data_IF_410677007504
#
_entry.id   IF_410677007504
#
_cell.length_a   1.000
_cell.length_b   1.000
_cell.length_c   1.000
_cell.angle_alpha   90.00
_cell.angle_beta   90.00
_cell.angle_gamma   90.00
#
_symmetry.space_group_name_H-M   'P 1'
#
loop_
_entity.id
_entity.type
_entity.pdbx_description
1 polymer ?
#
# COMPACT_ATOMS: atom_id res chain seq x y z
N UNK A 1 -4.53 -59.65 -61.87
CA UNK A 1 -3.28 -58.93 -61.72
C UNK A 1 -3.28 -58.13 -60.51
N UNK A 2 -3.45 -58.58 -59.11
CA UNK A 2 -2.65 -57.66 -57.80
C UNK A 2 -1.90 -56.29 -58.22
N UNK A 3 -2.40 -55.77 -56.62
CA UNK A 3 -1.59 -54.58 -55.72
C UNK A 3 -2.26 -53.81 -55.51
N UNK A 4 -2.56 -52.89 -54.06
CA UNK A 4 -1.99 -53.54 -52.98
C UNK A 4 -2.70 -52.60 -51.61
N UNK A 5 -3.20 -52.95 -51.20
CA UNK A 5 -3.32 -52.42 -49.29
C UNK A 5 -2.45 -51.41 -49.06
N UNK A 6 -2.66 -50.03 -48.51
CA UNK A 6 -1.79 -49.42 -47.60
C UNK A 6 -2.73 -48.45 -46.70
N UNK A 7 -2.85 -48.90 -45.23
CA UNK A 7 -3.47 -48.26 -44.54
C UNK A 7 -2.81 -47.08 -43.80
N UNK A 8 -3.54 -45.75 -44.07
CA UNK A 8 -2.35 -44.35 -43.29
C UNK A 8 -2.96 -44.36 -41.91
N UNK A 9 -1.93 -45.14 -41.12
CA UNK A 9 -2.03 -45.15 -39.75
C UNK A 9 -1.60 -43.31 -39.21
N UNK A 10 -2.91 -42.79 -38.77
CA UNK A 10 -3.09 -41.44 -38.03
C UNK A 10 -2.33 -41.56 -36.46
N UNK A 11 -0.98 -41.54 -36.46
CA UNK A 11 -0.52 -41.20 -35.41
C UNK A 11 -1.20 -39.78 -34.47
N UNK A 12 -1.54 -40.02 -33.53
CA UNK A 12 -2.24 -38.64 -32.93
C UNK A 12 -0.68 -37.97 -31.92
N UNK A 13 -0.69 -37.16 -32.60
CA UNK A 13 0.56 -36.59 -32.20
C UNK A 13 -0.61 -35.87 -30.79
N UNK A 14 0.36 -36.52 -29.83
CA UNK A 14 0.24 -35.60 -28.35
C UNK A 14 1.36 -34.81 -28.53
N UNK A 15 0.64 -33.19 -28.47
CA UNK A 15 1.19 -32.32 -28.20
C UNK A 15 2.45 -32.06 -26.78
N UNK A 16 3.50 -32.28 -27.04
CA UNK A 16 4.40 -31.78 -26.28
C UNK A 16 3.41 -31.16 -24.96
N UNK A 17 3.78 -31.23 -23.75
CA UNK A 17 4.31 -30.28 -22.85
C UNK A 17 5.66 -30.14 -22.53
N UNK A 18 5.60 -28.93 -23.00
CA UNK A 18 7.13 -28.46 -22.69
C UNK A 18 6.84 -27.82 -21.13
N UNK A 19 7.64 -29.00 -20.07
CA UNK A 19 7.98 -28.28 -19.06
C UNK A 19 8.18 -27.03 -18.66
N UNK A 20 7.80 -25.95 -18.42
CA UNK A 20 8.59 -24.81 -18.60
C UNK A 20 9.06 -24.82 -17.55
N UNK A 21 10.17 -24.83 -17.49
CA UNK A 21 11.49 -24.65 -16.48
C UNK A 21 11.44 -23.51 -14.86
N UNK A 22 10.06 -22.50 -15.74
CA UNK A 22 10.36 -21.14 -14.63
C UNK A 22 8.54 -20.61 -14.92
N UNK A 23 8.44 -20.14 -13.79
CA UNK A 23 6.49 -19.59 -13.33
C UNK A 23 6.34 -18.82 -14.24
N UNK A 24 4.77 -18.97 -14.90
CA UNK A 24 5.03 -18.40 -16.01
C UNK A 24 3.79 -17.34 -15.59
N UNK A 25 4.35 -16.10 -15.41
CA UNK A 25 3.53 -14.57 -14.88
C UNK A 25 2.39 -14.10 -15.87
N UNK A 26 1.06 -13.90 -15.61
CA UNK A 26 0.77 -13.29 -16.13
C UNK A 26 1.04 -11.34 -16.25
N UNK A 27 0.53 -10.80 -16.81
CA UNK A 27 1.02 -9.97 -17.52
C UNK A 27 0.50 -8.59 -16.70
N UNK A 28 -0.48 -8.66 -16.15
CA UNK A 28 -1.45 -7.57 -14.69
C UNK A 28 -2.35 -8.46 -14.24
N UNK A 29 -2.63 -7.85 -13.06
CA UNK A 29 -3.58 -8.06 -12.16
C UNK A 29 -4.80 -8.96 -12.35
N UNK A 30 -5.30 -7.39 -13.44
CA UNK A 30 -6.37 -8.05 -14.01
C UNK A 30 -6.67 -9.14 -15.01
N UNK A 31 -5.83 -9.18 -15.94
CA UNK A 31 -6.02 -10.81 -16.47
C UNK A 31 -5.33 -11.61 -15.45
N UNK A 32 -4.67 -11.94 -14.32
CA UNK A 32 -4.50 -13.04 -13.91
C UNK A 32 -6.31 -13.07 -12.76
N UNK A 33 -6.76 -11.82 -12.48
CA UNK A 33 -8.08 -12.31 -12.06
C UNK A 33 -9.26 -13.01 -13.15
N UNK A 34 -9.13 -12.73 -14.19
CA UNK A 34 -9.82 -12.83 -15.48
C UNK A 34 -9.84 -14.79 -15.96
N UNK A 35 -8.64 -15.23 -15.75
CA UNK A 35 -7.99 -15.99 -16.05
C UNK A 35 -8.38 -16.75 -14.93
N UNK A 36 -8.24 -16.88 -13.67
CA UNK A 36 -8.41 -17.17 -12.63
C UNK A 36 -9.80 -17.81 -12.48
N UNK A 37 -10.90 -16.64 -12.58
CA UNK A 37 -12.40 -17.11 -12.97
C UNK A 37 -12.68 -18.06 -13.72
N UNK A 38 -12.26 -18.01 -15.11
CA UNK A 38 -11.83 -18.69 -16.06
C UNK A 38 -11.50 -20.78 -15.90
N UNK A 39 -10.20 -20.59 -15.14
CA UNK A 39 -9.79 -21.91 -14.79
C UNK A 39 -9.82 -22.38 -13.21
N UNK A 40 -10.67 -21.79 -12.47
CA UNK A 40 -10.88 -21.88 -11.22
C UNK A 40 -9.79 -22.44 -10.35
N UNK A 41 -8.92 -21.42 -10.08
CA UNK A 41 -7.42 -21.45 -9.66
C UNK A 41 -7.13 -19.86 -9.37
N UNK A 42 -6.55 -20.26 -8.34
CA UNK A 42 -6.32 -18.98 -7.43
C UNK A 42 -5.29 -18.26 -8.13
N UNK A 43 -5.26 -17.08 -7.89
CA UNK A 43 -4.01 -16.26 -8.23
C UNK A 43 -3.18 -16.39 -6.96
N UNK A 44 -1.89 -16.36 -7.35
CA UNK A 44 -1.03 -16.08 -6.62
C UNK A 44 0.11 -14.83 -6.93
N UNK A 45 -0.34 -14.19 -6.37
CA UNK A 45 0.76 -12.60 -6.08
C UNK A 45 2.24 -12.59 -5.44
N UNK A 46 3.13 -12.54 -6.11
CA UNK A 46 3.89 -12.37 -5.86
C UNK A 46 4.58 -11.43 -5.50
N UNK A 47 5.25 -10.51 -4.28
CA UNK A 47 5.48 -9.26 -3.93
C UNK A 47 6.63 -9.50 -4.00
N UNK A 48 7.94 -8.99 -4.77
CA UNK A 48 9.34 -8.88 -4.49
C UNK A 48 9.97 -7.85 -3.69
N UNK A 49 10.91 -8.01 -3.43
CA UNK A 49 11.70 -6.72 -2.76
C UNK A 49 12.73 -6.69 -4.17
N UNK A 50 13.01 -7.62 -4.78
CA UNK A 50 14.58 -7.42 -5.66
C UNK A 50 14.00 -7.30 -7.13
N UNK A 51 14.39 -6.16 -8.03
CA UNK A 51 14.23 -5.87 -9.16
C UNK A 51 14.93 -6.77 -9.93
N UNK A 52 14.40 -7.21 -11.19
CA UNK A 52 14.79 -8.81 -12.05
C UNK A 52 16.34 -7.87 -11.95
N UNK A 53 17.57 -9.20 -12.56
CA UNK A 53 18.43 -8.88 -12.88
C UNK A 53 18.61 -8.28 -14.38
N UNK A 54 18.10 -8.39 -15.25
CA UNK A 54 17.59 -7.34 -16.39
C UNK A 54 17.69 -6.21 -16.65
N UNK A 55 17.45 -5.59 -15.32
CA UNK A 55 17.04 -4.54 -15.00
C UNK A 55 18.16 -3.56 -13.92
N UNK A 56 19.26 -4.48 -13.50
CA UNK A 56 20.34 -4.26 -12.75
C UNK A 56 21.56 -4.54 -14.18
N UNK A 57 21.31 -5.12 -15.32
CA UNK A 57 22.34 -5.16 -16.00
C UNK A 57 22.68 -3.90 -16.67
N UNK A 58 22.01 -2.77 -16.43
CA UNK A 58 22.64 -1.69 -16.62
C UNK A 58 24.03 -1.90 -15.95
N UNK A 59 25.47 -1.44 -16.87
CA UNK A 59 26.42 -1.92 -16.31
C UNK A 59 27.47 -1.23 -14.73
N UNK A 60 26.13 -0.64 -14.09
CA UNK A 60 26.36 -0.29 -12.69
C UNK A 60 26.83 -1.28 -11.14
N UNK A 61 26.31 -2.06 -11.50
CA UNK A 61 25.93 -3.36 -10.27
C UNK A 61 27.09 -4.44 -10.38
N UNK A 62 28.58 -4.56 -10.56
CA UNK A 62 29.54 -5.19 -10.13
C UNK A 62 29.35 -5.91 -8.76
N UNK A 63 28.00 -6.21 -8.76
CA UNK A 63 28.56 -7.55 -7.55
C UNK A 63 27.87 -8.47 -8.01
N UNK A 64 28.31 -9.85 -7.95
CA UNK A 64 27.82 -10.89 -7.92
C UNK A 64 27.02 -11.66 -7.03
N UNK A 65 25.83 -10.99 -6.80
CA UNK A 65 25.26 -11.54 -5.82
C UNK A 65 23.98 -12.92 -6.76
N UNK A 66 24.42 -14.23 -6.64
CA UNK A 66 23.71 -15.20 -7.08
C UNK A 66 22.67 -15.12 -6.17
N UNK A 67 21.40 -14.43 -6.17
CA UNK A 67 20.48 -14.79 -5.58
C UNK A 67 19.51 -15.74 -6.11
N UNK A 68 19.75 -17.09 -5.93
CA UNK A 68 18.75 -18.17 -6.37
C UNK A 68 17.85 -18.41 -5.43
N UNK A 69 16.42 -18.19 -5.79
CA UNK A 69 15.39 -18.71 -4.64
C UNK A 69 14.96 -19.63 -4.53
N UNK A 70 14.44 -20.99 -3.74
CA UNK A 70 13.81 -21.52 -4.07
C UNK A 70 12.54 -21.76 -4.52
N UNK A 71 11.76 -20.56 -4.92
CA UNK A 71 11.16 -20.18 -6.08
C UNK A 71 11.08 -20.23 -7.22
N UNK A 72 12.90 -20.79 -7.44
CA UNK A 72 13.36 -20.44 -9.30
C UNK A 72 13.30 -22.18 -9.12
N UNK A 73 12.86 -23.11 -8.43
CA UNK A 73 13.31 -24.27 -8.63
C UNK A 73 11.99 -25.01 -9.89
N UNK A 74 12.91 -25.97 -10.59
CA UNK A 74 11.86 -26.45 -11.18
C UNK A 74 10.86 -27.56 -10.72
N UNK A 75 10.33 -27.73 -9.70
CA UNK A 75 9.50 -28.76 -9.31
C UNK A 75 8.51 -27.44 -8.81
N UNK A 76 8.91 -26.36 -7.97
CA UNK A 76 8.36 -25.21 -7.52
C UNK A 76 7.51 -24.88 -8.94
N UNK A 77 7.75 -24.44 -9.80
CA UNK A 77 7.59 -24.30 -11.27
C UNK A 77 6.71 -24.49 -11.80
N UNK A 78 6.52 -26.05 -12.16
CA UNK A 78 5.91 -26.56 -12.22
C UNK A 78 4.70 -27.05 -11.84
N UNK A 79 4.72 -26.83 -10.10
CA UNK A 79 3.82 -26.86 -9.51
C UNK A 79 2.79 -25.26 -9.34
N UNK A 80 3.61 -24.29 -9.40
CA UNK A 80 2.63 -23.36 -9.43
C UNK A 80 2.07 -23.37 -10.74
N UNK A 81 2.35 -23.17 -11.84
CA UNK A 81 1.50 -23.10 -13.17
C UNK A 81 0.83 -24.01 -13.47
N UNK A 82 0.85 -25.21 -12.86
CA UNK A 82 -0.63 -26.11 -12.78
C UNK A 82 -1.59 -26.12 -11.61
N UNK A 83 -1.19 -25.94 -10.17
CA UNK A 83 -2.40 -25.00 -9.79
C UNK A 83 -2.50 -23.66 -9.16
N UNK A 84 -2.09 -22.87 -9.83
CA UNK A 84 -1.90 -20.88 -9.66
C UNK A 84 -2.19 -20.88 -10.92
N UNK A 85 -2.94 -19.44 -10.68
CA UNK A 85 -2.40 -18.12 -11.58
C UNK A 85 -1.37 -17.31 -10.85
N UNK A 86 -0.47 -17.63 -11.37
CA UNK A 86 0.98 -16.53 -10.43
C UNK A 86 0.72 -14.90 -11.74
N UNK A 87 0.89 -13.95 -10.53
CA UNK A 87 1.22 -12.62 -10.91
C UNK A 87 2.17 -12.19 -10.42
N UNK A 88 3.32 -10.91 -10.35
CA UNK A 88 4.21 -10.66 -9.90
C UNK A 88 4.39 -9.57 -10.13
N UNK A 89 4.68 -8.76 -9.21
CA UNK A 89 5.06 -7.66 -8.60
C UNK A 89 5.85 -6.79 -8.48
N UNK A 90 6.97 -5.47 -8.38
CA UNK A 90 7.82 -5.48 -7.43
C UNK A 90 7.06 -4.21 -6.41
N UNK A 91 7.99 -4.73 -4.82
CA UNK A 91 7.52 -3.76 -4.30
C UNK A 91 7.47 -2.26 -4.33
N UNK A 92 8.19 -2.06 -5.02
CA UNK A 92 8.01 -0.03 -5.41
C UNK A 92 7.29 0.07 -6.60
N UNK A 93 6.76 -0.73 -7.22
CA UNK A 93 5.55 -0.27 -8.27
C UNK A 93 4.25 0.13 -7.68
N UNK A 94 3.85 1.00 -8.11
CA UNK A 94 2.62 2.05 -7.56
C UNK A 94 1.32 0.86 -7.19
N UNK A 95 0.99 0.15 -8.60
CA UNK A 95 0.31 -0.79 -8.02
C UNK A 95 0.50 -1.86 -6.46
N UNK A 96 1.75 -2.25 -6.24
CA UNK A 96 2.33 -2.91 -5.19
C UNK A 96 1.48 -2.31 -3.39
N UNK A 97 1.68 -0.69 -3.68
CA UNK A 97 0.76 -0.08 -2.40
C UNK A 97 -0.30 -0.28 -1.74
N UNK A 98 -1.12 -0.78 -2.91
CA UNK A 98 -2.78 -1.12 -3.03
C UNK A 98 -2.85 -2.46 -1.81
N UNK A 99 -1.97 -3.25 -2.53
CA UNK A 99 -1.56 -5.17 -2.06
C UNK A 99 -1.04 -4.53 -0.28
N UNK A 100 -0.08 -3.67 0.04
CA UNK A 100 1.07 -3.09 0.80
C UNK A 100 -0.20 -2.62 1.99
N UNK A 101 -1.38 -1.71 1.11
CA UNK A 101 -1.98 -1.13 2.51
C UNK A 101 -3.35 -2.53 2.77
N UNK A 102 -3.68 -2.73 1.61
CA UNK A 102 -4.90 -3.61 1.72
C UNK A 102 -4.63 -4.96 2.94
N UNK A 103 -3.80 -5.56 2.72
CA UNK A 103 -3.48 -6.84 3.67
C UNK A 103 -2.01 -6.12 5.02
N UNK A 104 -1.99 -5.25 4.61
CA UNK A 104 -0.91 -4.99 6.10
C UNK A 104 0.73 -5.38 5.71
N UNK A 105 1.02 -5.41 4.29
CA UNK A 105 2.70 -6.14 4.47
C UNK A 105 3.37 -5.42 4.89
N UNK A 106 4.00 -6.44 5.69
CA UNK A 106 5.31 -5.66 6.76
C UNK A 106 6.55 -5.82 6.06
N UNK A 107 6.96 -6.94 4.97
CA UNK A 107 7.98 -7.62 4.80
C UNK A 107 7.54 -8.09 3.01
N UNK A 108 8.75 -8.19 2.50
CA UNK A 108 9.05 -9.13 1.11
C UNK A 108 10.01 -9.59 1.40
N UNK A 109 10.19 -10.93 0.34
CA UNK A 109 8.61 -11.10 -0.65
C UNK A 109 7.85 -11.79 0.35
N UNK A 110 6.66 -11.18 -0.45
CA UNK A 110 5.22 -11.46 0.29
C UNK A 110 4.27 -12.38 -0.95
N UNK A 111 3.84 -13.02 -0.38
CA UNK A 111 2.70 -14.09 -1.42
C UNK A 111 1.56 -13.98 -0.86
N UNK A 112 0.74 -13.54 -1.73
CA UNK A 112 -0.86 -13.69 -1.64
C UNK A 112 -1.60 -14.30 -2.94
N UNK A 113 -2.85 -15.42 -1.67
CA UNK A 113 -3.25 -16.29 -2.65
C UNK A 113 -4.57 -15.75 -2.55
N UNK A 114 -5.13 -15.21 -3.80
CA UNK A 114 -6.60 -14.69 -3.89
C UNK A 114 -7.22 -15.57 -4.84
N UNK A 115 -8.85 -15.95 -4.25
CA UNK A 115 -9.06 -16.46 -5.03
C UNK A 115 -9.97 -15.73 -5.84
N UNK A 116 -10.83 -16.53 -7.05
CA UNK A 116 -11.68 -15.58 -8.11
C UNK A 116 -12.77 -14.83 -7.94
N UNK A 117 -13.31 -14.68 -6.79
CA UNK A 117 -13.71 -13.70 -6.06
C UNK A 117 -13.11 -12.42 -5.65
N UNK A 118 -11.77 -12.20 -5.96
CA UNK A 118 -10.74 -11.49 -5.19
C UNK A 118 -10.63 -11.48 -3.79
N UNK A 119 -10.86 -12.05 -2.94
CA UNK A 119 -10.83 -12.50 -1.95
C UNK A 119 -9.24 -13.14 -0.99
N UNK A 120 -9.01 -12.63 -0.23
CA UNK A 120 -7.51 -13.23 0.28
C UNK A 120 -8.27 -14.68 1.25
N UNK A 121 -7.51 -15.74 0.64
CA UNK A 121 -7.41 -17.14 0.92
C UNK A 121 -6.21 -17.30 2.31
N UNK A 122 -4.77 -16.95 1.80
CA UNK A 122 -3.95 -17.07 2.65
C UNK A 122 -2.49 -15.74 2.13
N UNK A 123 -2.02 -15.74 3.08
CA UNK A 123 -0.92 -15.00 2.73
C UNK A 123 0.55 -15.49 3.72
N UNK A 124 1.39 -15.04 3.08
CA UNK A 124 3.37 -15.65 4.03
C UNK A 124 4.40 -14.72 3.17
N UNK A 125 4.48 -15.00 3.90
CA UNK A 125 6.35 -13.92 4.04
C UNK A 125 7.60 -14.65 3.86
N UNK A 126 7.69 -15.14 3.19
CA UNK A 126 8.86 -16.91 3.00
C UNK A 126 9.93 -16.37 2.23
N UNK A 127 11.36 -16.33 2.38
CA UNK A 127 12.02 -16.30 1.52
C UNK A 127 13.10 -17.59 1.99
N UNK A 128 13.19 -18.00 0.79
CA UNK A 128 14.56 -19.60 1.60
C UNK A 128 15.03 -19.88 0.06
N UNK A 129 15.81 -20.79 -0.05
CA UNK A 129 16.69 -21.71 -1.07
C UNK A 129 15.98 -23.21 -0.77
N UNK A 130 15.27 -23.33 -0.01
CA UNK A 130 14.63 -24.30 -0.35
C UNK A 130 13.42 -24.33 -0.81
N UNK A 131 12.84 -25.52 -1.77
CA UNK A 131 12.01 -25.61 -2.42
C UNK A 131 10.68 -26.18 -1.99
N UNK A 132 11.08 -27.31 -1.12
CA UNK A 132 9.74 -27.80 -0.22
C UNK A 132 9.35 -26.72 0.97
N UNK A 133 10.07 -25.40 1.31
CA UNK A 133 9.30 -24.71 2.20
C UNK A 133 8.35 -24.05 0.91
N UNK A 134 8.49 -23.85 0.28
CA UNK A 134 7.29 -22.91 -0.95
C UNK A 134 6.14 -24.14 -1.21
N UNK A 135 6.50 -25.02 -1.37
CA UNK A 135 5.91 -26.03 -2.04
C UNK A 135 4.85 -26.49 -0.64
N UNK A 136 5.40 -26.37 0.56
CA UNK A 136 4.48 -26.44 1.70
C UNK A 136 3.31 -25.16 1.79
N UNK A 137 4.17 -23.45 1.74
CA UNK A 137 3.35 -22.68 1.86
C UNK A 137 2.24 -22.80 1.12
N UNK A 138 2.32 -23.69 -0.61
CA UNK A 138 1.56 -23.73 -1.77
C UNK A 138 0.35 -24.25 -0.88
N UNK A 139 0.59 -25.78 -1.02
CA UNK A 139 -0.38 -26.50 -0.22
C UNK A 139 -0.99 -26.33 1.28
N UNK A 140 -0.47 -25.42 1.47
CA UNK A 140 -1.35 -24.77 3.11
C UNK A 140 -2.44 -23.72 2.65
N UNK A 141 -1.93 -22.86 1.42
CA UNK A 141 -3.11 -22.31 0.17
C UNK A 141 -4.12 -23.04 -0.19
N UNK A 142 -4.13 -24.19 -0.50
CA UNK A 142 -5.17 -24.96 -1.26
C UNK A 142 -5.65 -25.75 0.01
N UNK A 143 -4.96 -25.75 0.98
CA UNK A 143 -6.03 -26.45 2.01
C UNK A 143 -6.93 -25.63 2.38
N UNK A 144 -6.41 -24.56 2.83
CA UNK A 144 -7.22 -23.09 3.63
C UNK A 144 -8.15 -23.10 2.11
N UNK A 145 -8.30 -23.44 1.15
CA UNK A 145 -9.35 -22.97 0.37
C UNK A 145 -10.11 -24.34 0.60
N UNK A 146 -9.65 -25.13 0.34
CA UNK A 146 -10.67 -26.61 0.45
C UNK A 146 -11.49 -26.44 1.75
N UNK A 147 -10.52 -25.85 3.06
CA UNK A 147 -11.51 -25.96 4.02
C UNK A 147 -12.93 -25.66 4.48
N UNK A 148 -13.47 -24.97 3.13
CA UNK A 148 -14.60 -23.95 3.97
C UNK A 148 -14.69 -22.57 4.56
N UNK A 149 -13.35 -22.44 5.16
CA UNK A 149 -13.24 -21.26 6.02
C UNK A 149 -12.16 -20.07 5.32
N UNK A 150 -13.01 -19.64 4.38
CA UNK A 150 -12.32 -18.82 3.69
C UNK A 150 -13.03 -17.44 3.45
N UNK A 151 -12.49 -16.27 3.44
CA UNK A 151 -13.05 -14.68 3.46
C UNK A 151 -14.37 -14.71 2.29
N UNK A 152 -14.34 -15.63 1.32
CA UNK A 152 -15.40 -15.99 -0.10
C UNK A 152 -16.52 -16.22 0.83
N UNK A 153 -16.34 -17.56 1.52
CA UNK A 153 -17.92 -18.43 1.91
C UNK A 153 -18.28 -17.61 2.94
N UNK A 154 -17.51 -16.96 3.71
CA UNK A 154 -17.72 -16.38 4.69
C UNK A 154 -18.68 -14.94 3.66
N UNK A 155 -18.28 -14.32 3.05
CA UNK A 155 -18.74 -13.21 2.37
C UNK A 155 -20.25 -13.74 1.62
N UNK A 156 -20.28 -15.00 0.89
CA UNK A 156 -21.26 -15.59 0.16
C UNK A 156 -22.49 -15.84 1.01
N UNK A 157 -21.89 -16.50 1.94
CA UNK A 157 -22.95 -16.69 3.02
C UNK A 157 -23.50 -14.92 3.70
N UNK A 158 -22.76 -13.99 3.91
CA UNK A 158 -23.04 -12.94 4.23
C UNK A 158 -23.66 -12.07 3.40
N UNK A 159 -23.43 -12.43 2.02
CA UNK A 159 -25.16 -12.02 0.80
C UNK A 159 -25.75 -12.37 0.78
N UNK A 160 -26.01 -13.84 1.25
CA UNK A 160 -27.03 -14.69 0.85
C UNK A 160 -27.89 -14.49 2.19
N UNK A 161 -27.74 -13.26 3.28
CA UNK A 161 -28.33 -12.75 3.93
C UNK A 161 -28.67 -13.94 5.42
N UNK A 162 -27.51 -14.38 5.81
CA UNK A 162 -27.00 -14.67 7.09
C UNK A 162 -26.43 -13.86 7.92
N UNK A 163 -26.94 -13.48 9.07
CA UNK A 163 -27.14 -12.57 9.86
C UNK A 163 -27.09 -13.18 11.37
N UNK A 164 -26.83 -14.95 11.50
CA UNK A 164 -26.53 -15.16 12.91
C UNK A 164 -25.53 -14.67 13.48
N UNK A 165 -25.49 -14.17 14.82
CA UNK A 165 -24.67 -13.43 15.57
C UNK A 165 -23.22 -14.31 15.69
N UNK A 166 -23.17 -15.66 15.99
CA UNK A 166 -21.95 -16.68 16.04
C UNK A 166 -21.28 -16.60 14.81
N UNK A 167 -22.05 -16.41 13.53
CA UNK A 167 -21.49 -16.35 11.77
C UNK A 167 -20.70 -15.00 11.91
N UNK A 168 -21.27 -13.97 12.43
CA UNK A 168 -20.88 -12.64 11.71
C UNK A 168 -19.35 -12.22 12.48
N UNK A 169 -19.74 -13.05 14.40
CA UNK A 169 -18.46 -13.27 14.93
C UNK A 169 -17.30 -13.86 14.41
N UNK A 170 -17.72 -14.78 14.06
CA UNK A 170 -16.35 -15.74 13.65
C UNK A 170 -15.74 -15.17 11.95
N UNK A 171 -16.58 -14.64 11.57
CA UNK A 171 -16.74 -13.81 9.98
C UNK A 171 -15.53 -12.68 10.44
N UNK A 172 -15.87 -11.88 11.51
CA UNK A 172 -14.76 -10.74 11.96
C UNK A 172 -13.33 -11.22 12.70
N UNK A 173 -13.48 -12.42 12.79
CA UNK A 173 -12.46 -12.88 13.31
C UNK A 173 -11.51 -13.80 12.04
N UNK A 174 -12.18 -13.77 11.51
CA UNK A 174 -11.36 -14.56 10.26
C UNK A 174 -10.74 -13.53 9.95
N UNK A 175 -11.64 -12.37 9.10
CA UNK A 175 -11.14 -11.00 8.68
C UNK A 175 -10.12 -10.26 10.02
N UNK A 176 -9.93 -10.32 11.05
CA UNK A 176 -9.22 -9.80 11.46
C UNK A 176 -7.71 -10.46 11.95
N UNK A 177 -7.75 -11.81 11.37
CA UNK A 177 -6.64 -12.85 11.39
C UNK A 177 -5.55 -13.09 10.25
N UNK A 178 -6.78 -12.61 9.11
CA UNK A 178 -5.99 -12.10 8.03
C UNK A 178 -5.45 -10.94 7.72
N UNK A 179 -5.51 -10.10 8.54
CA UNK A 179 -5.05 -8.71 9.03
C UNK A 179 -6.07 -7.68 7.92
N UNK A 180 -7.22 -8.36 7.46
CA UNK A 180 -8.40 -7.84 7.16
C UNK A 180 -9.35 -6.79 8.45
N UNK A 181 -8.93 -5.59 8.04
CA UNK A 181 -10.12 -4.90 9.31
C UNK A 181 -11.15 -3.41 8.43
N UNK A 182 -11.78 -3.59 7.43
CA UNK A 182 -12.54 -3.38 7.12
C UNK A 182 -14.19 -4.25 7.13
N UNK A 183 -14.32 -4.16 8.72
CA UNK A 183 -14.96 -4.91 9.40
C UNK A 183 -16.44 -3.72 9.76
N UNK A 184 -16.36 -2.73 9.92
CA UNK A 184 -17.11 -1.64 10.16
C UNK A 184 -19.07 -2.07 10.37
N UNK A 185 -19.20 -2.67 8.66
CA UNK A 185 -20.76 -2.66 8.46
C UNK A 185 -21.49 -4.11 9.12
N UNK A 186 -19.98 -5.11 9.29
CA UNK A 186 -20.38 -6.23 10.03
C UNK A 186 -20.56 -6.16 11.46
N UNK A 187 -19.86 -5.38 11.94
CA UNK A 187 -19.53 -5.15 13.54
C UNK A 187 -21.00 -4.54 13.78
N UNK A 188 -21.99 -3.80 12.81
CA UNK A 188 -23.10 -2.98 12.96
C UNK A 188 -23.89 -3.98 12.78
N UNK A 189 -23.91 -4.86 11.78
CA UNK A 189 -24.56 -6.36 11.74
C UNK A 189 -24.98 -7.11 13.06
N UNK A 190 -23.94 -7.47 13.79
CA UNK A 190 -23.39 -7.95 14.73
C UNK A 190 -24.43 -7.59 15.90
N UNK A 191 -23.85 -6.01 16.45
CA UNK A 191 -24.03 -5.34 17.92
C UNK A 191 -26.14 -4.92 17.10
N UNK A 192 -26.40 -5.41 15.74
CA UNK A 192 -27.93 -5.16 15.81
C UNK A 192 -28.99 -7.02 16.06
N UNK A 193 -28.25 -7.73 16.19
CA UNK A 193 -28.68 -9.36 16.81
C UNK A 193 -28.81 -9.14 18.08
N UNK A 194 -27.65 -8.32 19.27
CA UNK A 194 -27.25 -8.66 20.56
C UNK A 194 -28.66 -7.83 21.39
N UNK A 195 -28.81 -8.13 22.56
CA UNK A 195 -29.43 -7.76 23.50
C UNK A 195 -29.14 -6.55 24.04
N UNK A 196 -30.09 -5.79 24.98
CA UNK A 196 -29.84 -4.15 25.78
C UNK A 196 -28.54 -4.66 26.44
N UNK A 197 -28.53 -5.76 27.57
CA UNK A 197 -27.45 -6.02 28.22
C UNK A 197 -26.15 -6.30 27.48
N UNK A 198 -26.17 -6.56 26.59
CA UNK A 198 -24.54 -7.22 25.78
C UNK A 198 -23.77 -5.79 25.76
N UNK A 199 -24.43 -4.44 26.01
CA UNK A 199 -23.76 -3.24 25.91
C UNK A 199 -22.75 -3.18 26.59
N UNK A 200 -23.76 -3.91 28.13
CA UNK A 200 -22.67 -3.20 29.50
C UNK A 200 -21.76 -4.59 29.36
N UNK A 201 -21.23 -5.63 28.36
CA UNK A 201 -20.34 -6.66 28.75
C UNK A 201 -18.95 -6.14 28.03
N UNK A 202 -17.96 -5.90 29.01
CA UNK A 202 -16.31 -5.54 28.59
C UNK A 202 -16.29 -6.63 27.09
N UNK A 203 -16.44 -7.48 27.10
CA UNK A 203 -15.78 -8.74 26.23
C UNK A 203 -16.49 -8.07 24.99
N UNK A 204 -17.92 -7.93 24.77
CA UNK A 204 -18.48 -7.30 23.84
C UNK A 204 -18.14 -5.80 23.37
N UNK A 205 -17.92 -4.73 24.52
CA UNK A 205 -17.14 -3.69 24.16
C UNK A 205 -15.94 -3.91 23.46
N UNK A 206 -14.84 -4.66 24.04
CA UNK A 206 -13.70 -5.02 23.21
C UNK A 206 -14.04 -5.82 21.88
N UNK A 207 -14.21 -6.39 22.02
CA UNK A 207 -14.68 -7.58 20.39
C UNK A 207 -15.19 -6.56 19.02
N UNK A 208 -16.08 -5.68 19.95
CA UNK A 208 -16.41 -4.77 18.38
C UNK A 208 -15.64 -3.65 17.81
N UNK A 209 -15.25 -3.12 19.14
CA UNK A 209 -14.04 -1.89 18.82
C UNK A 209 -12.72 -2.12 18.31
N UNK A 210 -12.35 -3.68 18.81
CA UNK A 210 -11.26 -4.09 17.77
C UNK A 210 -11.71 -4.87 15.94
N UNK A 211 -12.75 -4.38 15.81
CA UNK A 211 -13.43 -4.70 14.70
C UNK A 211 -13.22 -3.03 13.98
N UNK A 212 -13.53 -2.03 14.82
CA UNK A 212 -13.38 -0.56 13.98
C UNK A 212 -15.04 -0.37 13.38
N UNK A 213 -16.21 -0.23 14.47
CA UNK A 213 -17.56 0.45 13.75
C UNK A 213 -16.87 1.45 13.50
N UNK A 214 -18.13 2.29 12.60
CA UNK A 214 -18.17 3.77 11.64
C UNK A 214 -17.97 4.68 13.60
N UNK A 215 -17.29 5.88 12.98
CA UNK A 215 -16.98 6.64 13.85
C UNK A 215 -18.09 7.33 14.17
N UNK A 216 -18.57 7.57 15.65
CA UNK A 216 -20.00 8.06 16.16
C UNK A 216 -21.40 7.62 15.58
N UNK A 217 -21.22 6.56 14.77
CA UNK A 217 -22.02 5.69 14.36
C UNK A 217 -22.68 4.90 15.42
N UNK A 218 -24.05 3.91 14.76
CA UNK A 218 -24.94 3.65 15.55
C UNK A 218 -24.67 3.07 17.08
N UNK A 219 -23.60 1.68 16.18
CA UNK A 219 -23.09 0.65 17.29
C UNK A 219 -22.17 1.23 18.21
N UNK A 220 -21.17 2.37 18.04
CA UNK A 220 -20.00 2.71 18.64
C UNK A 220 -20.94 3.46 19.98
N UNK A 221 -21.71 4.29 19.00
CA UNK A 221 -23.19 5.07 20.28
C UNK A 221 -23.62 4.03 21.32
N UNK A 222 -23.65 3.09 20.86
CA UNK A 222 -24.60 2.25 21.94
C UNK A 222 -23.78 1.59 23.23
N UNK A 223 -22.81 1.67 22.92
CA UNK A 223 -21.36 1.49 23.71
C UNK A 223 -21.32 2.31 24.68
N UNK A 224 -20.88 3.56 23.72
CA UNK A 224 -20.40 4.78 24.44
C UNK A 224 -21.37 5.35 25.47
N UNK A 225 -22.65 4.96 25.77
CA UNK A 225 -24.28 4.91 26.50
C UNK A 225 -23.18 4.90 28.09
N UNK A 226 -22.72 3.83 27.89
CA UNK A 226 -21.72 3.75 29.05
C UNK A 226 -20.69 3.66 29.21
N UNK A 227 -19.95 5.06 29.34
CA UNK A 227 -18.90 6.05 29.72
C UNK A 227 -18.14 5.52 30.40
N UNK A 228 -18.11 4.69 31.68
CA UNK A 228 -17.22 3.97 32.33
C UNK A 228 -16.57 2.71 31.28
N UNK A 229 -17.54 2.07 31.15
CA UNK A 229 -16.93 0.86 29.97
C UNK A 229 -15.68 1.18 29.24
N UNK A 230 -16.49 2.14 28.34
CA UNK A 230 -15.56 2.31 27.12
C UNK A 230 -14.42 3.22 27.59
N UNK A 231 -14.40 4.26 29.09
CA UNK A 231 -13.07 4.66 29.71
C UNK A 231 -12.20 3.69 30.04
N UNK A 232 -13.04 2.47 30.65
CA UNK A 232 -12.05 1.21 31.00
C UNK A 232 -11.36 0.69 29.90
N UNK A 233 -11.63 0.74 28.92
CA UNK A 233 -11.12 0.22 27.45
C UNK A 233 -9.60 0.92 27.16
N UNK A 234 -10.22 2.29 27.36
CA UNK A 234 -8.47 3.41 27.16
C UNK A 234 -7.95 3.36 28.52
N UNK A 235 -7.94 3.06 29.51
CA UNK A 235 -7.49 2.69 31.26
C UNK A 235 -6.63 1.39 30.91
N UNK A 236 -6.99 0.00 30.45
CA UNK A 236 -6.54 -1.41 31.00
C UNK A 236 -5.89 -2.02 29.38
N UNK A 237 -6.02 -1.50 28.42
CA UNK A 237 -5.65 -1.97 27.35
C UNK A 237 -4.25 -1.72 27.02
N UNK A 238 -3.83 -2.33 26.13
CA UNK A 238 -2.29 -1.95 25.66
C UNK A 238 -2.14 -0.77 25.13
N UNK A 239 -1.53 0.22 25.57
CA UNK A 239 -1.55 1.91 24.25
C UNK A 239 -1.37 0.92 22.93
N UNK A 240 -0.69 0.47 22.20
CA UNK A 240 -0.86 -0.27 20.99
C UNK A 240 -1.74 -1.00 20.49
N UNK A 241 -2.78 -1.73 21.33
CA UNK A 241 -3.62 -2.04 21.47
C UNK A 241 -5.09 -1.00 21.18
N UNK A 242 -4.87 0.04 22.08
CA UNK A 242 -6.05 1.64 21.91
C UNK A 242 -5.52 2.20 20.54
N UNK A 243 -4.07 2.31 20.15
CA UNK A 243 -3.87 2.90 18.96
C UNK A 243 -4.52 2.11 17.85
N UNK A 244 -4.27 0.62 17.72
CA UNK A 244 -4.95 -0.17 16.35
C UNK A 244 -6.57 0.23 16.20
N UNK A 245 -7.52 -0.10 17.73
CA UNK A 245 -8.70 0.23 17.76
C UNK A 245 -9.10 1.49 17.24
N UNK A 246 -8.36 2.98 17.49
CA UNK A 246 -8.47 4.05 17.13
C UNK A 246 -8.78 4.15 15.26
N UNK A 247 -7.05 3.44 15.21
CA UNK A 247 -6.70 3.88 13.71
C UNK A 247 -7.93 3.20 12.41
N UNK A 248 -8.22 1.23 13.09
CA UNK A 248 -8.97 0.94 12.43
C UNK A 248 -10.93 1.64 12.44
N UNK A 249 -10.99 2.57 13.53
CA UNK A 249 -12.89 3.37 13.46
C UNK A 249 -12.12 3.75 12.79
N UNK A 250 -11.12 4.89 12.32
CA UNK A 250 -10.76 6.07 11.43
C UNK A 250 -10.57 5.80 9.99
N UNK A 251 -9.93 4.46 9.49
CA UNK A 251 -10.03 3.91 8.06
C UNK A 251 -10.78 3.12 7.70
N UNK A 252 -11.74 2.71 8.61
CA UNK A 252 -13.36 1.74 8.37
C UNK A 252 -14.16 3.19 7.99
N UNK A 253 -14.45 4.00 8.66
CA UNK A 253 -15.33 5.40 8.69
C UNK A 253 -14.88 5.96 7.32
N UNK A 254 -13.52 5.96 6.91
CA UNK A 254 -13.27 6.82 5.80
C UNK A 254 -13.16 6.41 4.50
N UNK A 255 -12.51 4.41 5.03
CA UNK A 255 -13.16 4.03 3.41
C UNK A 255 -14.76 4.28 3.12
N UNK A 256 -15.59 3.92 4.24
CA UNK A 256 -16.94 4.08 4.10
C UNK A 256 -17.64 5.37 3.29
N UNK A 257 -17.04 6.04 3.55
CA UNK A 257 -17.10 7.71 3.25
C UNK A 257 -16.66 8.19 1.82
N UNK A 258 -15.23 7.67 1.29
CA UNK A 258 -14.72 7.62 -0.08
C UNK A 258 -15.95 6.24 -0.90
N UNK A 259 -16.39 5.38 -0.21
CA UNK A 259 -17.05 4.52 -1.02
C UNK A 259 -18.45 5.10 -1.64
N UNK A 260 -19.02 5.75 -0.78
CA UNK A 260 -20.36 6.39 -0.60
C UNK A 260 -20.63 7.94 -1.17
N UNK A 261 -19.45 8.75 -1.25
CA UNK A 261 -18.89 10.07 -1.52
C UNK A 261 -19.76 10.73 -0.46
N UNK A 262 -19.44 10.35 0.72
CA UNK A 262 -20.38 11.20 1.90
C UNK A 262 -18.83 11.96 2.58
N UNK A 263 -19.18 13.17 2.48
CA UNK A 263 -18.21 13.97 3.30
C UNK A 263 -18.42 14.64 4.31
N UNK A 264 -19.85 15.01 5.09
CA UNK A 264 -20.04 14.23 6.24
C UNK A 264 -19.43 13.29 7.18
N UNK A 265 -19.71 12.21 6.37
CA UNK A 265 -18.74 11.23 7.59
C UNK A 265 -17.57 11.07 7.22
N UNK A 266 -16.88 11.71 5.99
CA UNK A 266 -15.36 12.07 5.97
C UNK A 266 -14.70 12.57 7.44
N UNK A 267 -15.86 13.66 7.17
CA UNK A 267 -15.38 14.90 8.58
C UNK A 267 -15.69 13.66 9.77
N UNK A 268 -16.45 12.96 9.91
CA UNK A 268 -16.85 12.39 11.51
C UNK A 268 -15.70 11.44 11.50
N UNK A 269 -14.97 11.05 10.55
CA UNK A 269 -13.99 10.09 10.86
C UNK A 269 -12.43 11.16 11.28
N UNK A 270 -12.72 12.40 10.68
CA UNK A 270 -11.65 13.02 11.16
C UNK A 270 -12.11 13.69 12.38
N UNK A 271 -12.97 13.91 12.99
CA UNK A 271 -13.63 14.60 14.15
C UNK A 271 -12.95 13.90 15.20
N UNK A 272 -13.58 12.14 14.84
CA UNK A 272 -12.79 11.01 15.77
C UNK A 272 -11.12 10.88 15.42
N UNK A 273 -10.74 11.17 14.75
CA UNK A 273 -9.23 11.36 14.60
C UNK A 273 -8.50 12.67 15.88
N UNK A 274 -9.40 14.23 15.57
CA UNK A 274 -8.47 15.04 16.09
C UNK A 274 -9.13 14.81 18.81
N UNK A 275 -9.98 14.12 18.31
CA UNK A 275 -10.10 13.46 19.69
C UNK A 275 -9.47 12.78 20.09
N UNK A 276 -8.22 11.77 19.62
CA UNK A 276 -6.91 11.27 19.55
C UNK A 276 -5.49 11.69 19.64
N UNK A 277 -5.91 12.85 19.48
CA UNK A 277 -4.45 13.97 19.24
C UNK A 277 -5.11 14.76 20.49
N UNK A 278 -5.40 14.77 20.97
CA UNK A 278 -5.54 16.18 22.73
C UNK A 278 -3.87 16.36 22.91
N UNK A 279 -2.95 15.88 23.15
CA UNK A 279 -1.80 16.09 23.62
C UNK A 279 -0.76 16.87 22.22
N UNK A 280 -1.58 17.22 21.23
CA UNK A 280 -0.49 17.77 20.00
C UNK A 280 -1.98 18.08 19.11
N UNK A 281 -2.20 19.24 19.39
CA UNK A 281 -3.98 19.34 18.42
C UNK A 281 -3.41 19.45 17.41
N UNK A 282 -2.66 21.06 16.92
CA UNK A 282 -1.96 20.55 15.59
C UNK A 282 -1.35 20.06 14.70
N UNK A 283 -0.95 18.74 15.03
CA UNK A 283 -0.30 17.80 14.31
C UNK A 283 -1.65 16.93 14.04
N UNK A 284 -2.73 16.79 14.86
CA UNK A 284 -3.96 16.41 14.65
C UNK A 284 -4.61 16.65 13.50
N UNK A 285 -4.44 18.51 13.77
CA UNK A 285 -5.37 18.72 12.44
C UNK A 285 -4.44 18.74 11.48
N UNK A 286 -3.06 18.69 10.78
CA UNK A 286 -2.60 18.63 9.74
C UNK A 286 -2.76 16.92 9.10
N UNK A 287 -3.15 15.86 9.76
CA UNK A 287 -3.02 14.61 10.11
C UNK A 287 -4.35 14.71 9.48
N UNK A 288 -5.71 15.68 10.46
CA UNK A 288 -6.82 15.63 9.73
C UNK A 288 -7.32 15.95 8.39
N UNK A 289 -6.49 17.01 7.98
CA UNK A 289 -6.06 18.03 6.62
C UNK A 289 -5.65 17.28 5.50
N UNK A 290 -4.58 16.37 5.96
CA UNK A 290 -4.01 15.67 4.93
C UNK A 290 -4.87 14.58 4.65
N UNK A 291 -6.07 13.69 5.53
CA UNK A 291 -6.77 13.06 5.43
C UNK A 291 -7.94 13.65 4.50
N UNK A 292 -8.64 14.33 4.65
CA UNK A 292 -9.56 15.50 4.12
C UNK A 292 -9.21 15.29 2.54
N UNK A 293 -7.96 15.86 2.15
CA UNK A 293 -7.55 16.28 1.13
C UNK A 293 -7.10 14.34 -0.37
N UNK A 294 -6.66 13.27 0.74
CA UNK A 294 -6.77 12.08 0.08
C UNK A 294 -8.19 11.95 0.01
N UNK A 295 -9.43 12.38 0.45
CA UNK A 295 -11.04 12.22 0.48
C UNK A 295 -11.24 12.88 -1.08
N UNK A 296 -10.92 14.00 -1.20
CA UNK A 296 -11.49 14.82 -2.31
C UNK A 296 -10.43 14.65 -3.78
N UNK A 297 -9.24 13.96 -3.27
CA UNK A 297 -8.58 13.35 -4.63
C UNK A 297 -9.78 12.30 -4.86
N UNK A 298 -9.87 11.17 -3.99
CA UNK A 298 -10.55 10.21 -4.41
C UNK A 298 -11.81 9.98 -5.12
N UNK A 299 -12.82 11.34 -4.52
CA UNK A 299 -14.26 11.32 -5.10
C UNK A 299 -13.80 12.19 -6.09
N UNK A 300 -12.60 13.19 -6.63
CA UNK A 300 -12.58 13.85 -8.01
C UNK A 300 -13.01 14.62 -7.38
N UNK A 301 -13.25 15.60 -6.77
CA UNK A 301 -13.55 17.24 -5.85
C UNK A 301 -12.53 18.01 -5.93
N UNK A 302 -12.27 18.37 -7.51
CA UNK A 302 -10.56 19.38 -7.52
C UNK A 302 -10.52 20.71 -6.86
N UNK A 303 -12.18 20.99 -6.91
CA UNK A 303 -12.31 22.71 -6.17
C UNK A 303 -12.20 22.96 -5.05
N UNK A 304 -12.68 21.68 -4.04
CA UNK A 304 -12.10 21.66 -2.87
C UNK A 304 -10.48 21.17 -2.22
N UNK A 305 -10.42 20.21 -3.28
CA UNK A 305 -8.95 19.99 -3.28
C UNK A 305 -7.98 21.13 -3.27
N UNK A 306 -8.19 22.24 -4.17
CA UNK A 306 -7.21 23.24 -4.32
C UNK A 306 -7.25 23.91 -2.84
N UNK A 307 -8.29 24.28 -2.21
CA UNK A 307 -8.73 25.39 -0.99
C UNK A 307 -8.51 24.68 -0.01
N UNK A 308 -8.47 23.31 0.39
CA UNK A 308 -7.74 22.64 1.47
C UNK A 308 -6.26 22.48 1.03
N UNK A 309 -5.99 22.19 0.20
CA UNK A 309 -4.36 21.87 0.11
C UNK A 309 -3.97 23.09 0.23
N UNK A 310 -4.11 24.38 -0.14
CA UNK A 310 -3.80 25.62 0.11
C UNK A 310 -3.91 26.14 1.92
N UNK A 311 -4.70 25.70 2.45
CA UNK A 311 -4.78 25.77 3.79
C UNK A 311 -4.05 24.77 4.73
N UNK A 312 -3.75 23.70 4.26
CA UNK A 312 -2.96 22.78 4.83
C UNK A 312 -1.62 22.93 4.79
N UNK A 313 -1.10 23.51 3.50
CA UNK A 313 0.64 23.53 3.62
C UNK A 313 0.66 25.11 3.71
N UNK A 314 -0.05 25.69 3.74
CA UNK A 314 0.10 27.56 4.47
C UNK A 314 -0.12 27.51 5.54
N UNK A 315 -0.68 26.92 6.03
CA UNK A 315 -0.73 26.85 7.80
C UNK A 315 0.10 25.79 8.37
N UNK A 316 0.27 24.68 7.92
CA UNK A 316 1.08 24.17 8.77
C UNK A 316 2.32 23.88 8.30
N UNK A 317 2.99 24.21 7.11
CA UNK A 317 4.27 23.30 6.49
C UNK A 317 4.83 25.21 6.06
N UNK A 318 4.44 25.73 5.38
CA UNK A 318 5.20 26.87 5.27
C UNK A 318 5.98 27.79 6.00
N UNK A 319 5.75 27.63 7.50
CA UNK A 319 5.91 28.53 8.54
C UNK A 319 6.86 27.92 9.65
N UNK A 320 7.20 26.54 8.88
CA UNK A 320 7.96 25.63 9.54
C UNK A 320 9.90 25.94 9.37
N UNK A 321 10.46 26.44 10.19
CA UNK A 321 11.59 26.56 9.66
C UNK A 321 12.80 25.82 9.54
N UNK A 322 13.92 25.59 8.73
CA UNK A 322 14.49 25.29 8.73
C UNK A 322 15.06 24.47 9.49
N UNK A 323 15.61 25.03 10.38
CA UNK A 323 15.96 24.17 11.88
C UNK A 323 14.68 23.89 12.45
N UNK A 324 13.86 23.78 12.18
CA UNK A 324 12.60 22.62 12.93
C UNK A 324 12.17 21.29 11.61
N UNK A 325 12.49 21.97 10.13
CA UNK A 325 12.38 20.78 9.49
C UNK A 325 13.50 19.60 9.74
N UNK A 326 14.72 20.34 9.86
CA UNK A 326 15.84 19.38 9.95
C UNK A 326 15.88 18.93 11.09
N UNK A 327 15.73 19.32 12.41
CA UNK A 327 15.58 18.53 13.44
C UNK A 327 14.80 17.38 13.39
N UNK A 328 13.23 17.62 12.64
CA UNK A 328 12.48 16.81 12.58
C UNK A 328 12.84 15.63 11.70
N UNK A 329 13.59 15.59 10.51
CA UNK A 329 14.16 14.64 10.01
C UNK A 329 15.30 14.48 10.14
N UNK A 330 15.81 14.66 11.19
CA UNK A 330 16.64 14.03 11.62
C UNK A 330 16.83 13.24 13.50
N UNK A 331 15.55 13.24 13.50
CA UNK A 331 14.99 12.75 14.71
C UNK A 331 14.13 11.65 14.43
N UNK A 332 13.84 11.50 12.73
CA UNK A 332 12.99 10.05 12.30
C UNK A 332 14.07 9.33 11.57
N UNK A 333 15.44 9.99 11.69
CA UNK A 333 16.50 9.18 11.22
C UNK A 333 17.05 8.18 12.26
N UNK A 334 17.30 9.16 13.55
CA UNK A 334 17.57 8.60 15.05
C UNK A 334 16.64 7.38 15.20
N UNK A 335 15.26 7.67 15.27
CA UNK A 335 14.75 6.56 15.57
C UNK A 335 14.54 5.41 14.90
N UNK A 336 14.68 5.40 13.27
CA UNK A 336 15.32 4.19 12.43
C UNK A 336 16.50 3.96 13.00
N UNK A 337 17.71 4.16 13.01
CA UNK A 337 19.13 4.00 13.67
C UNK A 337 18.86 2.90 15.23
N UNK A 338 18.08 3.52 16.06
CA UNK A 338 17.75 2.59 17.38
C UNK A 338 17.03 1.81 17.54
N UNK A 339 16.34 2.05 16.06
CA UNK A 339 15.49 0.23 15.85
C UNK A 339 16.19 -0.82 16.27
N UNK A 340 15.63 -1.60 16.97
CA UNK A 340 16.79 -3.06 16.60
C UNK A 340 16.74 -4.05 15.94
N UNK A 341 17.82 -4.33 15.42
CA UNK A 341 18.02 -4.83 13.86
C UNK A 341 18.37 -4.17 12.76
N UNK A 342 18.34 -2.60 12.78
CA UNK A 342 18.12 -1.64 11.94
C UNK A 342 19.61 -0.11 11.85
N UNK A 343 20.58 -0.64 12.59
CA UNK A 343 21.58 -0.20 12.77
C UNK A 343 22.86 -0.47 11.56
N UNK A 344 22.06 0.61 10.44
CA UNK A 344 23.16 1.26 9.22
C UNK A 344 22.77 0.55 8.11
N UNK A 345 21.29 0.68 7.43
CA UNK A 345 21.01 0.94 5.82
C UNK A 345 19.94 2.09 5.33
N UNK A 346 19.96 2.09 3.93
CA UNK A 346 19.65 3.83 3.66
C UNK A 346 17.92 3.82 3.75
N UNK A 347 17.85 5.01 3.33
CA UNK A 347 15.77 5.90 3.95
C UNK A 347 14.62 4.71 3.17
N UNK A 348 14.60 3.80 2.73
CA UNK A 348 13.60 3.57 2.77
C UNK A 348 13.80 1.49 2.51
N UNK A 349 14.63 1.02 2.73
CA UNK A 349 14.77 -0.88 2.32
C UNK A 349 15.45 -1.32 2.95
N UNK A 350 14.84 -1.47 3.77
CA UNK A 350 16.39 -2.43 4.69
C UNK A 350 16.37 -4.12 4.58
N UNK A 351 17.36 -4.20 3.34
CA UNK A 351 17.98 -5.10 2.79
C UNK A 351 18.93 -6.15 3.59
N UNK A 352 17.99 -7.60 3.96
CA UNK A 352 19.00 -8.59 4.76
C UNK A 352 18.60 -8.42 6.10
N UNK A 353 17.76 -7.98 6.60
CA UNK A 353 16.89 -8.39 7.82
C UNK A 353 18.10 -9.66 8.18
N UNK A 354 18.30 -10.20 9.24
CA UNK A 354 18.51 -12.00 9.47
C UNK A 354 17.66 -11.78 10.69
N UNK A 355 15.97 -12.59 10.49
CA UNK A 355 15.27 -12.86 11.16
C UNK A 355 15.63 -14.27 11.77
N UNK A 356 15.13 -15.07 12.65
CA UNK A 356 14.75 -16.58 13.30
C UNK A 356 13.45 -16.88 13.04
N UNK A 357 12.85 -17.69 12.29
CA UNK A 357 11.96 -18.88 12.21
C UNK A 357 11.78 -19.75 14.00
N UNK A 358 10.67 -19.90 14.13
CA UNK A 358 10.49 -20.68 15.00
C UNK A 358 11.08 -21.67 14.96
N UNK A 359 12.14 -22.40 13.98
CA UNK A 359 12.64 -23.44 13.71
C UNK A 359 14.59 -23.23 13.76
N UNK A 360 14.48 -22.27 14.39
CA UNK A 360 15.74 -20.96 14.89
C UNK A 360 16.64 -20.84 13.22
N UNK A 361 16.25 -21.39 12.12
CA UNK A 361 17.18 -20.99 10.78
C UNK A 361 16.63 -19.36 10.87
N UNK A 362 18.08 -18.96 9.57
CA UNK A 362 17.91 -17.72 9.19
C UNK A 362 17.17 -17.37 8.13
N UNK A 363 16.43 -16.52 8.14
CA UNK A 363 15.30 -15.60 6.91
C UNK A 363 16.09 -14.58 6.56
N UNK A 364 16.01 -14.02 5.11
CA UNK A 364 16.34 -12.85 4.94
C UNK A 364 15.42 -12.49 4.60
N UNK A 365 14.47 -11.06 4.59
CA UNK A 365 13.74 -10.40 4.82
C UNK A 365 14.36 -8.88 4.74
N UNK A 366 13.12 -8.27 3.81
CA UNK A 366 13.38 -6.73 3.85
C UNK A 366 11.90 -6.69 4.57
N UNK A 367 12.63 -5.59 5.70
CA UNK A 367 11.91 -4.73 6.35
C UNK A 367 11.29 -3.67 5.70
N UNK A 368 10.07 -3.02 6.07
CA UNK A 368 9.38 -1.58 5.42
C UNK A 368 9.30 -0.47 6.58
N UNK A 369 10.01 0.60 6.63
CA UNK A 369 9.76 1.43 7.50
C UNK A 369 8.51 2.77 7.58
N UNK A 370 7.28 2.66 7.48
CA UNK A 370 6.42 3.73 7.20
C UNK A 370 6.98 5.13 7.48
N UNK A 371 7.03 6.11 6.50
CA UNK A 371 6.95 7.43 7.10
C UNK A 371 9.06 8.40 6.84
N UNK A 372 9.73 7.20 6.14
CA UNK A 372 10.98 7.73 5.93
C UNK A 372 11.08 9.24 4.81
N UNK A 373 10.08 8.69 4.05
CA UNK A 373 9.98 10.03 2.73
C UNK A 373 9.53 11.32 3.21
N UNK A 374 8.62 11.57 4.67
CA UNK A 374 7.59 12.76 4.89
C UNK A 374 8.42 13.92 5.09
N UNK A 375 9.36 14.01 4.64
CA UNK A 375 10.12 15.52 5.09
C UNK A 375 9.02 16.64 4.86
N UNK A 376 9.60 18.03 5.47
CA UNK A 376 8.32 19.09 5.51
C UNK A 376 8.89 19.82 3.83
N UNK A 377 10.09 19.17 3.22
CA UNK A 377 10.16 19.97 1.85
C UNK A 377 9.67 19.02 0.86
N UNK A 378 10.30 17.65 1.18
CA UNK A 378 9.00 16.37 0.43
C UNK A 378 7.38 17.06 0.07
N UNK A 379 6.94 17.27 1.63
CA UNK A 379 5.31 17.23 1.61
C UNK A 379 5.03 18.81 0.84
N UNK A 380 5.68 19.57 0.90
CA UNK A 380 5.50 20.96 -0.25
C UNK A 380 5.58 20.69 -1.88
N UNK A 381 6.81 19.96 -1.91
CA UNK A 381 7.08 19.95 -3.38
C UNK A 381 5.85 18.71 -3.59
N UNK A 382 5.62 17.88 -2.89
CA UNK A 382 4.40 17.00 -3.68
C UNK A 382 3.42 17.56 -3.83
N UNK A 383 2.66 18.58 -2.78
CA UNK A 383 1.59 19.40 -3.24
C UNK A 383 1.36 20.47 -4.38
N UNK A 384 3.09 21.17 -4.53
CA UNK A 384 2.95 21.50 -5.66
C UNK A 384 3.13 20.81 -7.03
N UNK A 385 3.57 19.37 -6.62
CA UNK A 385 3.47 18.39 -8.48
C UNK A 385 1.96 18.11 -8.32
N UNK A 386 1.53 18.03 -7.11
CA UNK A 386 -0.17 17.55 -7.52
C UNK A 386 -1.41 18.60 -8.41
N UNK A 387 -0.88 19.81 -8.15
CA UNK A 387 -1.26 20.99 -8.75
C UNK A 387 -1.36 21.01 -9.88
N UNK A 388 0.19 20.79 -10.46
CA UNK A 388 0.37 20.29 -11.98
C UNK A 388 -0.08 19.02 -12.81
N UNK A 389 -0.23 17.86 -11.58
CA UNK A 389 -0.67 16.49 -11.85
C UNK A 389 -2.38 17.21 -12.36
N UNK A 390 -3.13 17.56 -12.03
CA UNK A 390 -4.51 18.18 -11.67
C UNK A 390 -4.71 19.20 -12.83
N UNK A 391 -4.00 19.56 -14.02
CA UNK A 391 -3.91 20.32 -14.71
C UNK A 391 -4.38 21.72 -14.63
N UNK A 392 -4.27 22.49 -13.54
CA UNK A 392 -4.51 23.53 -13.24
C UNK A 392 -4.08 24.65 -13.99
N UNK A 393 -4.87 25.48 -14.52
CA UNK A 393 -4.35 26.71 -15.69
C UNK A 393 -4.74 27.98 -14.88
N UNK A 394 -4.87 27.94 -13.45
CA UNK A 394 -5.36 29.34 -12.40
C UNK A 394 -4.83 29.46 -12.37
N UNK A 395 -3.70 31.02 -12.35
CA UNK A 395 -2.98 31.98 -12.22
C UNK A 395 -2.50 31.62 -10.89
N UNK A 396 -3.83 32.18 -9.78
CA UNK A 396 -3.65 32.25 -8.47
C UNK A 396 -3.19 30.53 -7.82
N UNK A 397 -3.90 29.54 -8.24
CA UNK A 397 -3.34 28.07 -7.84
C UNK A 397 -2.17 27.36 -8.39
N UNK A 398 -1.20 28.18 -9.41
CA UNK A 398 -0.41 28.04 -10.05
C UNK A 398 0.89 29.17 -9.30
N UNK A 399 0.50 30.22 -9.05
CA UNK A 399 1.08 30.79 -7.74
C UNK A 399 1.56 30.40 -6.59
N UNK A 400 0.88 29.77 -6.12
CA UNK A 400 0.38 28.91 -4.50
C UNK A 400 1.65 27.49 -4.75
N UNK A 401 1.40 26.90 -5.78
CA UNK A 401 1.91 25.90 -6.16
C UNK A 401 3.47 26.17 -6.42
N UNK A 402 4.08 27.49 -7.21
CA UNK A 402 5.36 27.37 -7.47
C UNK A 402 5.81 27.86 -5.90
N UNK A 403 4.90 28.75 -4.89
CA UNK A 403 5.72 29.30 -3.50
C UNK A 403 6.20 28.04 -3.01
N UNK A 404 5.20 26.88 -3.13
CA UNK A 404 5.83 26.24 -1.92
C UNK A 404 6.46 24.36 -2.86
N UNK A 405 6.90 24.76 -3.78
CA UNK A 405 8.01 24.23 -4.87
C UNK A 405 9.19 25.17 -4.22
N UNK A 406 9.33 26.49 -4.44
CA UNK A 406 10.10 26.99 -3.78
C UNK A 406 10.90 26.93 -2.63
N UNK A 407 9.75 26.99 -1.51
CA UNK A 407 9.84 26.80 -0.20
C UNK A 407 10.44 25.28 -0.26
N UNK A 408 10.13 24.27 -1.13
CA UNK A 408 10.64 23.03 -0.82
C UNK A 408 11.94 22.59 -0.89
N UNK A 409 12.64 23.96 -2.60
CA UNK A 409 14.43 23.98 -2.48
C UNK A 409 14.65 24.52 -1.54
N UNK A 410 14.08 25.41 -1.06
CA UNK A 410 15.00 26.58 0.31
C UNK A 410 15.17 25.66 1.68
N UNK A 411 14.59 24.78 1.80
CA UNK A 411 14.24 23.82 2.87
C UNK A 411 15.26 22.81 2.53
N UNK A 412 15.65 22.63 1.63
CA UNK A 412 16.43 21.23 0.86
C UNK A 412 17.07 21.30 -0.85
N UNK A 413 18.02 22.20 -0.66
CA UNK A 413 18.13 22.48 -2.23
C UNK A 413 19.13 21.49 -2.82
N UNK A 414 18.98 20.44 -2.28
CA UNK A 414 19.89 19.36 -3.07
C UNK A 414 19.05 17.96 -3.74
N UNK A 415 18.06 18.17 -4.11
CA UNK A 415 16.72 17.59 -4.43
C UNK A 415 16.77 17.79 -5.82
N UNK A 416 17.03 17.53 -6.91
CA UNK A 416 16.23 17.41 -7.97
C UNK A 416 15.24 17.20 -8.83
N UNK A 417 14.28 16.68 -8.13
CA UNK A 417 12.80 16.22 -7.82
C UNK A 417 11.80 18.15 -7.46
N UNK A 418 12.58 19.15 -6.96
CA UNK A 418 12.41 19.96 -6.72
C UNK A 418 12.38 20.81 -7.30
N UNK A 419 13.00 21.10 -7.83
CA UNK A 419 13.85 22.28 -9.51
C UNK A 419 12.61 21.77 -10.33
N UNK A 420 12.53 20.23 -10.59
CA UNK A 420 11.58 19.82 -11.84
C UNK A 420 10.75 20.20 -11.57
N UNK A 421 9.92 19.95 -10.27
CA UNK A 421 8.39 20.05 -9.75
C UNK A 421 8.37 21.97 -10.50
N UNK A 422 9.05 22.69 -9.73
CA UNK A 422 9.37 23.95 -10.06
C UNK A 422 8.89 24.78 -11.59
N UNK A 423 9.99 23.77 -12.76
CA UNK A 423 10.42 23.96 -14.04
C UNK A 423 8.78 23.68 -14.93
N UNK A 424 8.30 22.62 -14.56
CA UNK A 424 7.13 22.67 -14.66
C UNK A 424 5.68 23.41 -14.43
N UNK A 425 5.94 23.59 -13.72
CA UNK A 425 4.72 24.87 -12.60
C UNK A 425 4.89 26.84 -13.43
N UNK A 426 6.53 26.86 -13.15
CA UNK A 426 6.61 27.92 -14.48
C UNK A 426 6.61 27.88 -15.87
N UNK A 427 6.19 26.69 -16.57
CA UNK A 427 6.03 26.39 -17.83
C UNK A 427 4.74 26.82 -17.72
N UNK A 428 4.37 25.80 -17.06
CA UNK A 428 2.81 26.31 -17.60
C UNK A 428 2.28 27.63 -17.13
N UNK A 429 2.77 28.08 -15.96
CA UNK A 429 2.48 30.24 -16.05
C UNK A 429 2.80 30.83 -16.93
N UNK A 430 3.55 29.99 -17.82
CA UNK A 430 3.96 31.03 -18.91
C UNK A 430 5.72 31.09 -18.87
N UNK A 431 6.27 31.18 -17.81
CA UNK A 431 7.34 31.66 -17.29
C UNK A 431 8.86 31.12 -17.57
N UNK A 432 8.96 30.56 -19.19
CA UNK A 432 9.57 29.76 -19.82
C UNK A 432 10.90 29.83 -19.98
N UNK A 433 11.59 30.69 -19.73
CA UNK A 433 12.86 31.48 -19.20
C UNK A 433 13.54 30.95 -17.61
N UNK A 434 12.64 30.84 -16.85
CA UNK A 434 12.86 30.63 -15.38
C UNK A 434 12.60 29.01 -15.80
N UNK A 435 11.74 27.98 -16.20
CA UNK A 435 11.31 26.92 -16.57
C UNK A 435 12.51 26.22 -16.77
N UNK A 436 13.13 26.62 -17.77
CA UNK A 436 14.28 26.33 -18.35
C UNK A 436 15.38 26.49 -16.93
N UNK A 437 15.70 27.42 -16.99
CA UNK A 437 16.44 27.67 -15.91
C UNK A 437 16.58 26.90 -14.57
N UNK A 438 15.29 26.14 -14.05
CA UNK A 438 14.76 25.63 -13.48
C UNK A 438 15.08 24.27 -13.58
N UNK A 439 15.12 24.20 -14.79
CA UNK A 439 15.30 22.55 -15.04
C UNK A 439 16.71 22.03 -15.77
N UNK A 440 17.01 23.17 -16.03
CA UNK A 440 19.24 23.03 -16.01
C UNK A 440 19.70 22.62 -14.48
N UNK A 441 18.87 23.08 -13.71
CA UNK A 441 19.03 23.01 -12.26
C UNK A 441 18.65 21.46 -11.28
N UNK A 442 17.92 21.48 -12.02
CA UNK A 442 17.17 19.71 -11.75
C UNK A 442 18.37 18.95 -12.21
N UNK A 443 18.82 18.69 -13.43
CA UNK A 443 19.83 18.15 -14.44
C UNK A 443 21.22 18.30 -13.67
N UNK A 444 21.65 19.19 -13.49
CA UNK A 444 22.48 19.37 -12.59
C UNK A 444 23.00 19.06 -11.17
N UNK A 445 22.02 18.87 -10.13
CA UNK A 445 21.46 18.04 -8.76
C UNK A 445 21.80 17.26 -9.44
N UNK A 446 20.95 16.54 -10.00
CA UNK A 446 20.82 14.72 -10.57
C UNK A 446 21.96 14.39 -10.99
N UNK A 447 22.89 15.10 -11.62
CA UNK A 447 24.27 14.82 -11.83
C UNK A 447 25.11 14.64 -10.34
N UNK A 448 24.71 15.76 -9.81
CA UNK A 448 25.30 15.81 -8.33
C UNK A 448 25.16 14.76 -7.23
N UNK A 449 24.01 14.56 -7.35
CA UNK A 449 23.45 12.98 -6.64
C UNK A 449 24.04 11.95 -7.19
N UNK A 450 24.39 11.71 -8.39
CA UNK A 450 25.19 10.51 -8.90
C UNK A 450 23.54 9.28 -8.90
N UNK A 451 21.98 10.43 -9.55
CA UNK A 451 21.01 9.63 -10.04
C UNK A 451 21.44 8.39 -11.18
N UNK A 452 20.14 7.64 -11.46
CA UNK A 452 20.78 6.95 -12.28
C UNK A 452 20.08 7.06 -13.52
N UNK A 453 20.77 6.13 -14.71
CA UNK A 453 20.96 6.84 -16.17
C UNK A 453 19.36 7.15 -16.45
N UNK A 454 18.59 6.73 -15.49
CA UNK A 454 16.99 6.66 -16.44
C UNK A 454 16.26 7.79 -16.35
N UNK A 455 16.64 7.99 -14.66
CA UNK A 455 15.98 9.76 -13.86
C UNK A 455 16.80 10.49 -15.14
N UNK A 456 18.38 10.98 -15.00
CA UNK A 456 19.11 11.37 -16.21
C UNK A 456 18.25 11.71 -17.18
N UNK A 457 17.90 10.66 -17.85
CA UNK A 457 17.52 10.90 -19.22
C UNK A 457 16.34 11.57 -18.87
N UNK A 458 15.26 10.84 -18.14
CA UNK A 458 14.04 11.55 -18.01
C UNK A 458 14.24 13.24 -17.75
N UNK A 459 15.12 13.55 -16.67
CA UNK A 459 15.56 14.59 -16.47
C UNK A 459 15.93 15.76 -17.85
N UNK A 460 16.92 15.03 -18.35
CA UNK A 460 16.71 15.79 -19.68
C UNK A 460 15.75 16.13 -20.75
N UNK A 461 15.17 14.86 -20.93
CA UNK A 461 13.62 14.63 -21.85
C UNK A 461 12.62 15.77 -21.69
N UNK A 462 12.62 15.76 -20.17
CA UNK A 462 11.53 16.92 -19.90
C UNK A 462 12.26 18.38 -20.43
N UNK A 463 13.65 18.87 -19.59
CA UNK A 463 14.74 19.81 -20.00
C UNK A 463 13.92 20.28 -22.24
N UNK A 464 14.32 19.09 -22.55
CA UNK A 464 13.92 19.33 -23.91
C UNK A 464 12.69 19.83 -24.29
N UNK A 465 11.75 18.82 -23.79
CA UNK A 465 10.08 19.55 -24.04
C UNK A 465 9.94 21.07 -23.78
N UNK A 466 10.72 21.62 -22.41
CA UNK A 466 10.28 22.87 -22.06
C UNK A 466 11.52 24.18 -23.16
N UNK A 467 12.77 23.68 -23.54
CA UNK A 467 13.14 24.20 -24.44
C UNK A 467 12.67 24.23 -25.80
N UNK A 468 11.59 23.18 -26.56
CA UNK A 468 10.79 22.74 -27.75
C UNK A 468 9.74 23.39 -27.35
N UNK A 469 9.43 23.92 -26.33
CA UNK A 469 7.59 24.22 -26.15
C UNK A 469 6.60 23.51 -26.06
N UNK A 470 6.83 22.35 -25.51
CA UNK A 470 5.92 21.11 -26.10
C UNK A 470 5.51 19.71 -24.94
N UNK A 471 5.71 20.81 -23.57
CA UNK A 471 5.50 20.34 -22.39
C UNK A 471 4.59 20.25 -21.85
#
# INVERSE_FOLDING_TARGET
MRRSLSLLCIVVFATTATFAQKIQYQPTYEQALSKSASEDKMVLVVISAIIPKAMLDSAKFKRKVSYKSGLDDKQVAQFVNHNFIPYHIFYKDPEAAVFQKKYSLLSTPAYLFIDKLNNLVYKADTNSLSPARYLNMFQKAKETLASGKTISQYQAQYLAGNRKPEFLKDYIELNQGMGVYDNAKLADDYAAQLPPSAFQDYKQLLFVMKAGPYAFGKTYQSFKTNRKLMDSLYKYEPVNLRIAINDRIIDNTYAEAIRREDFPMAKQAIDFLLNTWRGNPRQGMATGYGRLLEYVDAVHDTTTYYKLSTYLHDGFYMDISADSAKRKDNAIRERIRKAPGLQAADDALIAGAKLKDENGNTIANTILIPGINNSTANTLNNAAWQFYKMGTKDKGNLSKAITWAKRAIALDPNRYAYYDTLAHLLYRMGLYDEANSSQENALKIAKLEQQDKETMERVRVELGKIKGRSL
#
